data_IF_186750439058
#
_entry.id   IF_186750439058
#
_cell.length_a   1.000
_cell.length_b   1.000
_cell.length_c   1.000
_cell.angle_alpha   90.00
_cell.angle_beta   90.00
_cell.angle_gamma   90.00
#
_symmetry.space_group_name_H-M   'P 1'
#
loop_
_entity.id
_entity.type
_entity.pdbx_description
1 polymer ?
#
# COMPACT_ATOMS: atom_id res chain seq x y z
N UNK A 1 9.47 -6.13 -3.08
CA UNK A 1 9.35 -7.67 -3.34
C UNK A 1 9.62 -9.14 -2.06
N UNK A 2 8.45 -8.40 -1.69
CA UNK A 2 8.29 -9.56 -0.31
C UNK A 2 7.90 -10.37 -0.58
N UNK A 3 7.16 -11.00 -1.58
CA UNK A 3 6.48 -12.17 -2.27
C UNK A 3 6.63 -13.01 -3.49
N UNK A 4 7.07 -14.29 -3.95
CA UNK A 4 7.12 -14.58 -4.89
C UNK A 4 5.36 -14.53 -5.84
N UNK A 5 4.70 -14.16 -5.65
CA UNK A 5 3.59 -14.21 -6.41
C UNK A 5 3.80 -12.37 -6.34
N UNK A 6 4.15 -11.49 -5.62
CA UNK A 6 4.08 -10.38 -5.90
C UNK A 6 4.26 -9.92 -7.22
N UNK A 7 2.46 -9.52 -7.78
CA UNK A 7 2.61 -8.80 -9.29
C UNK A 7 3.70 -7.17 -8.95
N UNK A 8 3.83 -6.91 -10.21
CA UNK A 8 4.46 -5.95 -10.11
C UNK A 8 3.41 -4.12 -9.66
N UNK A 9 3.61 -4.13 -8.04
CA UNK A 9 2.24 -3.39 -7.46
C UNK A 9 2.11 -2.14 -7.84
N UNK A 10 3.47 -1.18 -8.36
CA UNK A 10 3.05 -0.32 -9.43
C UNK A 10 2.25 0.10 -10.02
N UNK A 11 1.76 -0.83 -11.11
CA UNK A 11 0.78 -1.10 -12.17
C UNK A 11 -0.66 -0.49 -11.60
N UNK A 12 -0.61 -0.78 -10.14
CA UNK A 12 -1.92 -0.75 -9.51
C UNK A 12 -1.91 0.97 -8.76
N UNK A 13 -3.73 1.85 -9.60
CA UNK A 13 -3.69 3.06 -8.70
C UNK A 13 -4.02 2.69 -7.09
N UNK A 14 -3.71 3.34 -6.48
CA UNK A 14 -4.27 3.31 -4.93
C UNK A 14 -5.93 3.04 -4.56
N UNK A 15 -6.46 3.33 -5.32
CA UNK A 15 -7.77 2.81 -5.32
C UNK A 15 -7.92 1.37 -5.87
N UNK A 16 -7.30 0.95 -6.32
CA UNK A 16 -7.04 -0.65 -6.52
C UNK A 16 -6.84 -1.52 -5.83
N UNK A 17 -4.97 -0.67 -5.36
CA UNK A 17 -4.67 -1.52 -4.14
C UNK A 17 -5.56 -1.22 -2.89
N UNK A 18 -6.02 -0.66 -2.74
CA UNK A 18 -7.56 -0.65 -1.15
C UNK A 18 -8.48 -1.40 -1.68
N UNK A 19 -9.24 -1.59 -2.96
CA UNK A 19 -10.02 -2.54 -3.44
C UNK A 19 -9.60 -4.05 -3.53
N UNK A 20 -8.06 -4.18 -3.97
CA UNK A 20 -7.65 -5.37 -3.82
C UNK A 20 -7.35 -6.08 -1.92
N UNK A 21 -6.71 -5.13 -1.14
CA UNK A 21 -7.20 -5.05 -0.15
C UNK A 21 -8.04 -5.87 0.73
N UNK A 22 -9.51 -4.86 0.18
CA UNK A 22 -10.44 -5.04 0.82
C UNK A 22 -10.42 -6.83 0.26
N UNK A 23 -10.91 -6.58 -0.84
CA UNK A 23 -11.19 -8.67 -1.35
C UNK A 23 -10.62 -9.72 -0.63
N UNK A 24 -8.98 -9.51 -0.75
CA UNK A 24 -8.33 -9.98 -0.27
C UNK A 24 -8.21 -10.66 1.65
N UNK A 25 -8.50 -9.13 1.83
CA UNK A 25 -9.08 -9.38 3.63
C UNK A 25 -10.68 -10.46 3.76
N UNK A 26 -11.52 -10.07 3.00
CA UNK A 26 -12.55 -11.01 2.34
C UNK A 26 -12.87 -11.92 2.29
N UNK A 27 -11.30 -12.75 1.37
CA UNK A 27 -11.12 -14.00 0.91
C UNK A 27 -10.38 -14.58 2.39
N UNK A 28 -9.63 -13.38 3.12
CA UNK A 28 -8.70 -14.39 4.40
C UNK A 28 -9.80 -14.61 5.27
N UNK A 29 -10.73 -14.24 5.78
CA UNK A 29 -11.61 -14.23 7.10
C UNK A 29 -12.55 -15.41 6.52
N UNK A 30 -12.75 -16.11 5.12
CA UNK A 30 -13.60 -17.15 4.66
C UNK A 30 -12.23 -18.32 4.44
N UNK A 31 -11.07 -18.13 4.67
CA UNK A 31 -10.60 -19.32 4.41
C UNK A 31 -10.50 -19.95 5.77
N UNK A 32 -9.77 -21.21 5.17
CA UNK A 32 -9.83 -22.36 6.27
C UNK A 32 -8.56 -22.70 6.63
N UNK A 33 -7.56 -23.08 5.46
CA UNK A 33 -6.11 -23.37 5.33
C UNK A 33 -5.45 -22.80 6.09
N UNK A 34 -4.88 -22.73 6.76
CA UNK A 34 -3.95 -22.23 8.06
C UNK A 34 -3.05 -21.93 6.77
N UNK A 35 -1.82 -22.40 6.37
CA UNK A 35 -1.45 -22.31 5.47
C UNK A 35 -1.77 -21.03 4.01
N UNK A 36 -2.63 -21.25 3.84
CA UNK A 36 -2.90 -20.09 3.02
C UNK A 36 -3.16 -18.69 3.54
N UNK A 37 -3.52 -19.24 4.88
CA UNK A 37 -4.40 -17.91 5.55
C UNK A 37 -2.70 -16.89 5.94
N UNK A 38 -1.39 -17.67 6.30
CA UNK A 38 0.14 -16.82 6.04
C UNK A 38 0.22 -16.46 5.32
N UNK A 39 -0.01 -17.23 4.26
CA UNK A 39 0.85 -16.55 2.96
C UNK A 39 -0.66 -15.68 2.69
N UNK A 40 -1.63 -15.29 2.55
CA UNK A 40 -2.59 -13.71 2.47
C UNK A 40 -2.28 -12.86 3.43
N UNK A 41 -1.48 -13.13 4.88
CA UNK A 41 -1.67 -12.25 5.50
C UNK A 41 -0.14 -11.30 5.12
N UNK A 42 0.66 -12.09 4.64
CA UNK A 42 2.01 -11.58 3.92
C UNK A 42 1.82 -11.08 3.15
N UNK A 43 0.78 -11.40 2.15
CA UNK A 43 0.13 -10.39 0.92
C UNK A 43 -0.08 -9.35 1.42
N UNK A 44 -1.79 -9.13 1.99
CA UNK A 44 -2.19 -8.12 2.39
C UNK A 44 -1.25 -6.93 3.22
N UNK A 45 -0.11 -7.23 4.16
CA UNK A 45 0.76 -6.75 4.74
C UNK A 45 1.44 -5.90 3.35
N UNK A 46 1.88 -6.58 2.77
CA UNK A 46 2.92 -5.95 1.08
C UNK A 46 2.22 -4.80 0.95
N UNK A 47 0.73 -5.57 0.88
CA UNK A 47 -0.32 -4.14 -0.11
C UNK A 47 -0.47 -3.15 0.61
N UNK A 48 -0.50 -2.94 1.85
CA UNK A 48 -0.69 -1.53 2.79
C UNK A 48 0.38 -1.28 3.04
N UNK A 49 1.91 -1.82 3.27
CA UNK A 49 3.10 -0.95 3.19
C UNK A 49 3.47 -0.30 2.00
N UNK A 50 2.87 -0.72 0.83
CA UNK A 50 2.96 0.15 -0.31
C UNK A 50 2.33 1.00 -0.63
N UNK A 51 0.79 1.09 -0.10
CA UNK A 51 -0.35 2.13 0.50
C UNK A 51 0.32 3.50 1.05
N UNK A 52 0.97 2.70 2.34
CA UNK A 52 1.24 3.83 3.54
C UNK A 52 2.29 4.45 2.90
N UNK A 53 3.34 3.88 1.83
CA UNK A 53 4.64 4.31 1.59
C UNK A 53 4.36 6.07 0.51
N UNK A 54 3.24 4.94 -0.79
CA UNK A 54 2.33 6.41 -1.52
C UNK A 54 2.37 7.63 -0.34
N UNK A 55 1.20 7.43 -0.07
CA UNK A 55 0.20 8.70 0.90
C UNK A 55 1.74 9.42 1.96
N UNK A 56 2.57 8.53 2.79
CA UNK A 56 3.94 9.22 2.74
C UNK A 56 4.60 10.23 2.05
N UNK A 57 4.88 9.23 0.78
CA UNK A 57 5.60 10.55 -0.39
C UNK A 57 4.54 11.43 -0.58
N UNK A 58 3.93 10.93 -1.06
CA UNK A 58 2.64 12.23 -1.34
C UNK A 58 2.28 13.34 -0.04
N UNK A 59 2.37 13.29 1.14
CA UNK A 59 2.29 14.18 2.54
C UNK A 59 3.81 14.79 2.56
N UNK A 60 4.93 14.34 2.15
CA UNK A 60 6.59 14.73 2.24
C UNK A 60 6.68 15.79 1.01
N UNK A 61 6.00 15.46 0.12
CA UNK A 61 6.02 16.41 -1.21
C UNK A 61 5.08 17.49 -1.12
N UNK A 62 3.94 17.69 -0.33
CA UNK A 62 3.16 18.37 -0.01
C UNK A 62 3.81 19.24 0.81
N UNK A 63 4.61 19.01 2.10
CA UNK A 63 4.75 19.27 2.97
C UNK A 63 6.53 20.03 2.35
N UNK A 64 7.28 19.70 1.82
CA UNK A 64 8.37 20.66 0.74
C UNK A 64 8.07 21.27 0.00
N UNK A 65 6.83 21.55 -0.76
CA UNK A 65 6.01 22.52 -1.24
C UNK A 65 5.64 23.85 -0.63
N UNK A 66 4.86 22.92 0.65
CA UNK A 66 4.73 24.67 1.33
C UNK A 66 5.98 25.08 2.31
N UNK A 67 6.77 24.26 2.59
CA UNK A 67 8.00 24.84 2.90
C UNK A 67 8.95 25.94 2.04
N UNK A 68 9.07 25.66 0.73
CA UNK A 68 9.23 26.40 -0.21
C UNK A 68 8.96 27.60 -0.48
N UNK A 69 7.61 28.15 -0.25
CA UNK A 69 6.64 28.63 -0.83
C UNK A 69 6.86 29.71 0.74
N UNK A 70 7.01 29.34 2.15
CA UNK A 70 7.45 30.32 3.40
C UNK A 70 9.04 30.48 3.02
N UNK A 71 9.80 30.19 2.15
CA UNK A 71 11.40 30.42 2.07
C UNK A 71 11.15 31.78 0.71
N UNK A 72 10.22 31.63 0.03
CA UNK A 72 10.08 32.68 -1.02
C UNK A 72 9.43 33.84 -0.57
N UNK A 73 9.12 34.62 0.73
CA UNK A 73 9.26 35.82 1.24
C UNK A 73 10.69 36.79 1.06
N UNK A 74 10.66 37.60 0.28
CA UNK A 74 11.41 38.64 0.37
C UNK A 74 11.14 39.94 0.59
#
# INVERSE_FOLDING_TARGET
MLHPLDDDLSIYNNQQLESKIADLTKKFVRQRNPQVKDQMILLINSYKMELRERIQKEQRQKTNLDLDKLINIE
#
